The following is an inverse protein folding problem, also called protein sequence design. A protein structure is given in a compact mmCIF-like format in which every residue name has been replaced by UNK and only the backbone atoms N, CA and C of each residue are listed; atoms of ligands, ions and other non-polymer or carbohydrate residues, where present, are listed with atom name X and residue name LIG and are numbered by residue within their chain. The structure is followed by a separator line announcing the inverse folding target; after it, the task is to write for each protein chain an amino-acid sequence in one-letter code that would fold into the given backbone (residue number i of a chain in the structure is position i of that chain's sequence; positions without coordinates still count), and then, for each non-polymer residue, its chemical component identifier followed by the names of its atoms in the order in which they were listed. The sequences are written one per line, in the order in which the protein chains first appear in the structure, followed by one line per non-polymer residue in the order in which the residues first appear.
data_IF_864211712371
#
_entry.id   IF_864211712371
#
_cell.length_a   1.000
_cell.length_b   1.000
_cell.length_c   1.000
_cell.angle_alpha   90.00
_cell.angle_beta   90.00
_cell.angle_gamma   90.00
#
_symmetry.space_group_name_H-M   'P 1'
#
loop_
_entity.id
_entity.type
_entity.pdbx_description
1 polymer ?
#
# COMPACT_ATOMS: atom_id res chain seq x y z
N UNK A 1 -24.36 -1.03 14.55
CA UNK A 1 -23.85 -0.32 13.15
C UNK A 1 -23.79 -1.36 12.06
N UNK A 2 -24.51 -1.28 10.84
CA UNK A 2 -23.63 -2.20 9.92
C UNK A 2 -23.14 -2.20 9.22
N UNK A 3 -22.10 -3.30 8.80
CA UNK A 3 -20.72 -3.38 7.99
C UNK A 3 -20.43 -1.93 7.29
N UNK A 4 -21.29 -1.98 6.38
CA UNK A 4 -21.91 -0.90 5.49
C UNK A 4 -21.74 0.54 5.78
N UNK A 5 -22.51 0.77 7.06
CA UNK A 5 -22.23 1.81 7.73
C UNK A 5 -20.20 2.36 8.83
N UNK A 6 -20.27 1.03 9.22
CA UNK A 6 -18.86 1.13 9.26
C UNK A 6 -17.83 1.66 8.08
N UNK A 7 -17.90 0.84 6.97
CA UNK A 7 -17.54 1.51 6.10
C UNK A 7 -17.38 2.78 5.55
N UNK A 8 -18.60 3.25 5.89
CA UNK A 8 -19.02 4.87 5.22
C UNK A 8 -18.27 6.02 5.84
N UNK A 9 -18.02 5.36 7.02
CA UNK A 9 -17.75 6.16 8.43
C UNK A 9 -16.12 6.53 8.56
N UNK A 10 -15.74 5.06 7.88
CA UNK A 10 -14.54 5.49 7.79
C UNK A 10 -13.54 5.83 6.17
N UNK A 11 -14.63 5.77 5.20
CA UNK A 11 -14.46 6.36 4.15
C UNK A 11 -14.18 7.91 4.39
N UNK A 12 -15.54 8.69 4.77
CA UNK A 12 -15.74 9.85 5.14
C UNK A 12 -14.73 10.30 6.12
N UNK A 13 -13.75 10.28 6.91
CA UNK A 13 -12.91 10.05 7.81
C UNK A 13 -11.60 10.63 6.97
N UNK A 14 -11.18 9.55 6.35
CA UNK A 14 -10.05 9.17 5.37
C UNK A 14 -10.16 10.66 4.18
N UNK A 15 -11.54 10.75 3.54
CA UNK A 15 -11.58 11.95 3.09
C UNK A 15 -11.02 13.00 3.38
N UNK A 16 -11.47 13.53 4.71
CA UNK A 16 -11.28 14.48 5.80
C UNK A 16 -9.88 14.76 5.75
N UNK A 17 -9.51 13.75 6.38
CA UNK A 17 -8.05 13.74 6.52
C UNK A 17 -7.34 13.50 5.17
N UNK A 18 -7.37 13.12 3.98
CA UNK A 18 -6.69 13.46 2.72
C UNK A 18 -7.26 14.90 2.00
N UNK A 19 -8.43 15.49 2.43
CA UNK A 19 -8.32 16.76 1.78
C UNK A 19 -7.77 18.10 2.87
N UNK A 20 -7.72 17.84 4.25
CA UNK A 20 -6.44 18.29 5.30
C UNK A 20 -4.70 17.63 4.41
N UNK A 21 -4.17 16.70 4.44
CA UNK A 21 -3.28 16.80 4.33
C UNK A 21 -2.65 17.05 2.75
N UNK A 22 -3.68 17.62 2.22
CA UNK A 22 -3.56 18.30 0.29
C UNK A 22 -3.03 19.30 0.33
N UNK A 23 -4.09 19.86 1.45
CA UNK A 23 -3.70 21.38 1.64
C UNK A 23 -2.49 22.15 1.93
N UNK A 24 -1.96 20.79 3.35
CA UNK A 24 -0.59 20.68 4.03
C UNK A 24 0.63 20.52 3.22
N UNK A 25 0.52 19.50 2.28
CA UNK A 25 1.05 19.23 1.37
C UNK A 25 1.50 20.32 0.28
N UNK A 26 0.38 21.20 -0.23
CA UNK A 26 0.56 22.49 -0.92
C UNK A 26 1.32 23.86 -0.60
N UNK A 27 1.21 23.61 0.61
CA UNK A 27 1.74 24.38 1.76
C UNK A 27 3.59 24.61 1.60
N UNK A 28 3.87 22.88 2.07
CA UNK A 28 5.10 22.55 2.15
C UNK A 28 5.96 22.40 0.85
N UNK A 29 4.91 22.17 -0.26
CA UNK A 29 5.19 23.03 -1.81
C UNK A 29 6.05 24.47 -1.96
N UNK A 30 5.16 25.04 -1.44
CA UNK A 30 5.56 26.59 -1.24
C UNK A 30 6.75 26.96 -0.18
N UNK A 31 7.17 26.41 0.43
CA UNK A 31 8.19 26.05 1.78
C UNK A 31 9.53 25.40 0.98
N UNK A 32 9.49 24.74 0.42
CA UNK A 32 10.28 23.73 0.27
C UNK A 32 11.23 23.85 -1.43
N UNK A 33 10.77 25.19 -1.69
CA UNK A 33 11.61 25.91 -3.15
C UNK A 33 11.25 24.59 -4.33
N UNK A 34 9.80 24.13 -3.94
CA UNK A 34 8.87 23.29 -5.23
C UNK A 34 9.73 21.58 -5.33
N UNK A 35 10.32 21.51 -3.99
CA UNK A 35 10.71 20.16 -3.67
C UNK A 35 9.87 18.81 -4.47
N UNK A 36 10.40 18.21 -5.87
CA UNK A 36 9.57 17.20 -6.36
C UNK A 36 8.97 16.02 -5.43
N UNK A 37 9.54 15.67 -4.78
CA UNK A 37 9.33 14.66 -3.14
C UNK A 37 7.62 15.48 -3.24
N UNK A 38 7.57 15.91 -2.39
CA UNK A 38 6.22 17.51 -1.96
C UNK A 38 5.00 17.35 -3.21
N UNK A 39 5.61 17.44 -4.32
CA UNK A 39 4.91 17.53 -5.71
C UNK A 39 4.34 16.29 -5.79
N UNK A 40 4.72 15.25 -5.64
CA UNK A 40 4.24 14.36 -5.82
C UNK A 40 3.85 13.60 -4.94
N UNK A 41 3.80 13.92 -3.79
CA UNK A 41 2.94 13.32 -2.47
C UNK A 41 1.32 14.62 -2.83
N UNK A 42 1.65 15.23 -3.45
CA UNK A 42 0.15 16.41 -3.19
C UNK A 42 -0.61 15.55 -4.30
N UNK A 43 0.02 15.63 -5.83
CA UNK A 43 -0.47 14.58 -6.39
C UNK A 43 -1.16 12.80 -6.21
N UNK A 44 -0.41 12.52 -5.40
CA UNK A 44 -0.85 10.92 -4.34
C UNK A 44 -2.26 11.71 -3.83
N UNK A 45 -2.03 12.21 -3.19
CA UNK A 45 -3.53 12.71 -2.11
C UNK A 45 -4.60 13.55 -3.04
N UNK A 46 -4.01 13.66 -3.76
CA UNK A 46 -4.84 14.60 -4.83
C UNK A 46 -5.85 12.86 -5.47
N UNK A 47 -5.01 12.06 -5.82
CA UNK A 47 -5.91 11.00 -6.87
C UNK A 47 -6.19 10.13 -5.67
N UNK A 48 -5.88 9.83 -4.42
CA UNK A 48 -6.63 8.72 -3.54
C UNK A 48 -7.61 9.63 -3.29
N UNK A 49 -8.05 11.09 -2.70
CA UNK A 49 -9.22 12.02 -2.23
C UNK A 49 -10.01 11.66 -3.64
N UNK A 50 -10.03 11.44 -4.77
CA UNK A 50 -10.73 11.67 -6.03
C UNK A 50 -11.44 9.96 -6.06
N UNK A 51 -10.48 9.41 -5.63
CA UNK A 51 -10.85 7.76 -5.69
C UNK A 51 -11.86 7.27 -4.31
N UNK A 52 -11.60 7.92 -3.21
CA UNK A 52 -12.44 8.12 -2.05
C UNK A 52 -13.77 8.19 -2.16
N UNK A 53 -13.94 9.88 -2.79
CA UNK A 53 -14.66 10.41 -3.36
C UNK A 53 -15.88 9.65 -4.16
N UNK A 54 -15.37 9.47 -5.31
CA UNK A 54 -15.95 8.67 -6.20
C UNK A 54 -16.80 7.75 -5.66
N UNK A 55 -15.99 6.38 -4.84
CA UNK A 55 -16.48 5.73 -4.06
C UNK A 55 -17.84 5.97 -2.93
N UNK A 56 -17.33 6.95 -2.28
CA UNK A 56 -18.49 7.15 -1.72
C UNK A 56 -19.95 7.68 -2.47
N UNK A 57 -19.51 8.97 -3.38
CA UNK A 57 -20.44 9.12 -3.90
C UNK A 57 -20.94 7.85 -5.00
N UNK A 58 -20.52 7.30 -5.51
CA UNK A 58 -21.49 6.14 -5.83
C UNK A 58 -21.94 4.85 -4.86
N UNK A 59 -21.92 4.88 -3.59
CA UNK A 59 -22.17 4.21 -2.43
C UNK A 59 -23.70 4.66 -2.00
N UNK A 60 -23.28 5.96 -2.19
CA UNK A 60 -25.06 7.04 -1.84
C UNK A 60 -25.92 6.93 -2.91
N UNK A 61 -25.00 7.09 -3.70
CA UNK A 61 -26.25 7.15 -5.20
C UNK A 61 -26.87 5.55 -5.85
N UNK A 62 -26.22 4.18 -5.40
CA UNK A 62 -26.94 3.31 -5.74
C UNK A 62 -26.15 2.47 -4.70
N UNK A 63 -26.77 2.26 -3.67
CA UNK A 63 -26.77 1.47 -2.39
C UNK A 63 -27.17 0.11 -3.20
N UNK A 64 -26.85 -1.33 -3.04
CA UNK A 64 -27.07 -2.45 -3.36
C UNK A 64 -26.37 -2.92 -4.83
N UNK A 65 -26.01 -1.88 -5.32
CA UNK A 65 -25.11 -2.33 -7.04
C UNK A 65 -23.93 -2.12 -6.74
N UNK A 66 -23.57 -3.36 -7.29
CA UNK A 66 -21.83 -3.83 -7.08
C UNK A 66 -21.21 -1.99 -8.48
N UNK A 67 -19.86 -1.51 -8.01
CA UNK A 67 -19.85 -0.80 -8.34
C UNK A 67 -19.04 -1.35 -9.91
N UNK A 68 -19.42 -0.31 -11.28
CA UNK A 68 -18.68 -1.10 -12.63
C UNK A 68 -17.06 -0.48 -12.17
N UNK A 69 -16.21 -1.62 -12.47
CA UNK A 69 -14.43 -1.52 -12.04
C UNK A 69 -14.24 -0.96 -12.24
N UNK A 70 -14.49 0.34 -13.24
CA UNK A 70 -13.74 1.33 -13.74
C UNK A 70 -12.97 2.64 -14.09
N UNK A 71 -13.30 3.25 -12.74
CA UNK A 71 -13.17 4.28 -12.42
C UNK A 71 -12.02 4.94 -11.15
N UNK A 72 -12.74 4.20 -10.05
CA UNK A 72 -11.78 3.91 -9.31
C UNK A 72 -9.54 3.22 -9.43
N UNK A 73 -10.53 2.31 -10.06
CA UNK A 73 -9.22 1.12 -10.27
C UNK A 73 -8.12 2.65 -11.03
N UNK A 74 -8.72 2.92 -12.15
CA UNK A 74 -7.90 4.15 -12.68
C UNK A 74 -7.14 5.24 -11.63
N UNK A 75 -8.33 5.48 -10.92
CA UNK A 75 -7.50 6.52 -10.28
C UNK A 75 -6.02 5.87 -9.34
N UNK A 76 -6.42 4.65 -8.65
CA UNK A 76 -5.85 4.17 -7.91
C UNK A 76 -4.22 3.55 -8.57
N UNK A 77 -4.49 3.20 -9.61
CA UNK A 77 -3.48 2.74 -11.02
C UNK A 77 -2.66 4.12 -11.21
N UNK A 78 -3.03 5.48 -11.01
CA UNK A 78 -2.64 6.64 -11.28
C UNK A 78 -1.79 7.08 -9.99
N UNK A 79 -2.05 6.81 -9.01
CA UNK A 79 -1.56 6.94 -7.79
C UNK A 79 -0.37 6.30 -7.28
N UNK A 80 -0.68 4.98 -7.94
CA UNK A 80 0.20 3.95 -7.83
C UNK A 80 1.80 4.59 -8.30
N UNK A 81 1.46 5.06 -9.45
CA UNK A 81 2.47 5.26 -10.73
C UNK A 81 3.63 5.98 -9.98
N UNK A 82 2.44 7.45 -9.69
CA UNK A 82 3.08 8.33 -9.21
C UNK A 82 3.81 8.18 -8.07
N UNK A 83 3.19 7.17 -6.67
CA UNK A 83 4.25 6.78 -5.43
C UNK A 83 5.58 6.17 -5.90
N UNK A 84 5.61 5.42 -6.90
CA UNK A 84 6.22 4.78 -7.69
C UNK A 84 7.54 5.66 -8.30
N UNK A 85 6.60 6.97 -8.81
CA UNK A 85 7.81 7.62 -9.33
C UNK A 85 8.42 8.52 -8.32
N UNK A 86 8.13 8.80 -7.24
CA UNK A 86 8.19 9.65 -6.24
C UNK A 86 9.60 8.51 -5.48
N UNK A 87 8.98 7.50 -5.25
CA UNK A 87 9.89 6.69 -4.41
C UNK A 87 11.38 6.51 -5.18
N UNK A 88 11.28 6.29 -6.28
CA UNK A 88 12.33 6.63 -7.19
C UNK A 88 12.92 7.50 -7.76
N UNK A 89 12.27 8.43 -7.60
CA UNK A 89 13.13 10.44 -7.76
C UNK A 89 13.66 10.58 -6.38
N UNK A 90 13.73 9.87 -4.74
CA UNK A 90 14.24 10.20 -3.91
C UNK A 90 15.37 9.13 -3.64
N UNK A 91 16.00 8.56 -5.11
CA UNK A 91 17.05 7.30 -4.91
C UNK A 91 18.08 7.97 -5.36
N UNK A 92 19.32 8.30 -4.04
CA UNK A 92 20.72 8.27 -4.80
C UNK A 92 21.23 6.83 -5.15
N UNK A 93 21.91 6.69 -6.46
CA UNK A 93 22.41 5.70 -6.98
C UNK A 93 22.04 4.36 -7.21
N UNK A 94 22.46 3.72 -8.55
CA UNK A 94 21.79 2.56 -8.80
C UNK A 94 22.36 1.31 -7.63
N UNK A 95 22.14 0.81 -7.02
CA UNK A 95 22.25 -0.31 -6.29
C UNK A 95 21.86 -1.56 -7.24
N UNK A 96 22.92 -2.09 -8.53
CA UNK A 96 22.61 -3.39 -8.44
C UNK A 96 21.94 -4.38 -8.10
N UNK A 97 20.77 -4.78 -8.30
CA UNK A 97 20.01 -6.04 -7.79
C UNK A 97 20.52 -7.47 -8.49
N UNK A 98 21.10 -8.64 -7.16
CA UNK A 98 21.24 -9.66 -7.95
C UNK A 98 20.15 -10.28 -8.59
N UNK A 99 20.26 -10.95 -9.70
CA UNK A 99 19.21 -11.53 -10.54
C UNK A 99 17.94 -12.46 -9.86
N UNK A 100 18.47 -13.33 -9.01
CA UNK A 100 17.17 -13.86 -8.01
C UNK A 100 16.42 -12.92 -7.42
N UNK A 101 16.69 -12.12 -6.99
CA UNK A 101 15.54 -10.98 -6.56
C UNK A 101 14.61 -10.35 -7.30
N UNK A 102 15.54 -10.26 -8.57
CA UNK A 102 14.00 -9.80 -9.77
C UNK A 102 13.38 -10.90 -10.02
N UNK A 103 13.62 -12.28 -10.04
CA UNK A 103 13.02 -13.69 -10.01
C UNK A 103 11.81 -13.41 -9.00
N UNK A 104 12.26 -13.53 -7.91
CA UNK A 104 11.27 -13.71 -6.87
C UNK A 104 10.23 -12.26 -6.79
N UNK A 105 10.80 -11.05 -6.96
CA UNK A 105 9.80 -10.33 -7.06
C UNK A 105 8.74 -10.46 -8.28
N UNK A 106 9.24 -10.63 -9.69
CA UNK A 106 8.69 -11.48 -10.88
C UNK A 106 7.28 -12.29 -10.34
N UNK A 107 7.75 -13.51 -9.44
CA UNK A 107 7.07 -14.33 -8.91
C UNK A 107 5.97 -13.97 -8.27
N UNK A 108 6.65 -12.83 -7.15
CA UNK A 108 5.05 -12.73 -6.25
C UNK A 108 4.42 -11.85 -7.04
N UNK A 109 4.87 -10.46 -7.95
CA UNK A 109 3.83 -10.13 -8.50
C UNK A 109 3.33 -10.96 -9.83
N UNK A 110 3.44 -12.18 -10.51
CA UNK A 110 3.19 -12.73 -11.65
C UNK A 110 1.85 -13.61 -10.93
N UNK A 111 2.64 -14.23 -9.17
CA UNK A 111 1.84 -14.75 -8.73
C UNK A 111 0.22 -14.45 -7.77
N UNK A 112 0.44 -12.84 -7.51
CA UNK A 112 -0.26 -11.72 -7.25
C UNK A 112 -1.32 -11.53 -8.46
N UNK A 113 -0.59 -11.20 -9.54
CA UNK A 113 -1.54 -11.18 -10.69
C UNK A 113 -2.74 -12.32 -10.84
N UNK A 114 -1.94 -13.45 -10.89
CA UNK A 114 -2.46 -14.78 -11.32
C UNK A 114 -3.64 -14.92 -10.27
N UNK A 115 -3.39 -14.60 -8.61
CA UNK A 115 -4.45 -14.88 -7.69
C UNK A 115 -5.95 -13.39 -8.19
N UNK A 116 -5.61 -12.39 -8.53
CA UNK A 116 -6.54 -11.45 -8.71
C UNK A 116 -6.76 -12.03 -10.11
N UNK A 117 -6.38 -12.21 -10.92
CA UNK A 117 -7.08 -12.36 -12.67
C UNK A 117 -7.87 -13.68 -12.02
N UNK A 118 -7.84 -14.57 -11.25
CA UNK A 118 -9.02 -15.62 -11.18
C UNK A 118 -9.93 -15.33 -10.25
N UNK A 119 -10.04 -14.36 -9.41
CA UNK A 119 -10.73 -13.50 -8.91
C UNK A 119 -11.75 -12.40 -9.35
N UNK A 120 -11.34 -11.44 -10.59
CA UNK A 120 -12.51 -10.27 -10.82
C UNK A 120 -13.21 -10.81 -12.33
N UNK A 121 -12.46 -11.90 -12.56
CA UNK A 121 -13.36 -12.04 -14.06
C UNK A 121 -13.21 -11.40 -15.38
N UNK A 122 -11.96 -10.08 -15.58
CA UNK A 122 -11.73 -9.28 -16.28
C UNK A 122 -10.40 -9.16 -16.44
N UNK A 123 -9.55 -10.31 -17.15
CA UNK A 123 -8.18 -10.57 -17.19
C UNK A 123 -7.66 -9.42 -17.52
N UNK A 124 -7.78 -8.71 -18.65
CA UNK A 124 -6.67 -7.30 -19.40
C UNK A 124 -6.77 -6.55 -17.77
N UNK A 125 -7.74 -6.04 -17.34
CA UNK A 125 -7.65 -4.86 -16.42
C UNK A 125 -6.55 -5.09 -15.04
N UNK A 126 -6.55 -6.66 -14.88
CA UNK A 126 -5.80 -7.29 -13.47
C UNK A 126 -4.79 -7.53 -13.99
N UNK A 127 -4.39 -7.63 -15.24
CA UNK A 127 -2.58 -7.48 -15.57
C UNK A 127 -2.28 -6.26 -15.69
N UNK A 128 -2.85 -5.67 -16.31
CA UNK A 128 -2.55 -3.91 -16.21
C UNK A 128 -2.37 -3.34 -14.95
N UNK A 129 -3.09 -3.31 -13.94
CA UNK A 129 -3.47 -3.02 -12.71
C UNK A 129 -2.34 -3.79 -11.74
N UNK A 130 -2.38 -4.77 -11.84
CA UNK A 130 -1.08 -5.64 -11.23
C UNK A 130 0.48 -5.85 -11.28
N UNK A 131 0.37 -5.25 -12.80
CA UNK A 131 1.62 -4.69 -13.22
C UNK A 131 2.34 -3.50 -12.87
N UNK A 132 1.18 -2.19 -13.13
CA UNK A 132 1.41 -1.02 -11.88
C UNK A 132 2.04 -1.82 -10.15
N UNK A 133 1.29 -2.09 -9.73
CA UNK A 133 1.19 -2.69 -8.19
C UNK A 133 2.47 -3.82 -8.01
N UNK A 134 2.84 -4.51 -9.12
CA UNK A 134 4.15 -5.03 -8.81
C UNK A 134 5.72 -4.25 -9.26
N UNK A 135 5.54 -3.28 -10.67
CA UNK A 135 6.45 -2.15 -10.02
C UNK A 135 6.38 -1.20 -8.86
N UNK A 136 5.64 -0.84 -8.56
CA UNK A 136 5.67 -0.40 -7.28
C UNK A 136 6.46 -0.90 -6.14
N UNK A 137 6.01 -2.18 -6.20
CA UNK A 137 6.70 -2.96 -4.93
C UNK A 137 8.22 -2.84 -5.19
N UNK A 138 8.28 -3.18 -6.58
CA UNK A 138 10.01 -3.07 -6.90
C UNK A 138 10.54 -2.06 -6.83
N UNK A 139 10.06 -0.98 -6.98
CA UNK A 139 10.72 0.61 -6.37
C UNK A 139 10.80 0.79 -5.28
N UNK A 140 9.91 -0.45 -4.19
CA UNK A 140 10.33 0.44 -2.68
C UNK A 140 10.98 -0.50 -1.93
N UNK A 141 11.09 -1.78 -2.66
CA UNK A 141 11.83 -2.65 -2.20
C UNK A 141 13.31 -1.99 -2.55
N UNK A 142 13.85 -2.05 -3.84
CA UNK A 142 15.10 -0.72 -4.20
C UNK A 142 15.28 0.28 -3.56
N UNK A 143 14.43 0.49 -3.17
CA UNK A 143 14.82 2.13 -2.15
C UNK A 143 14.71 1.56 -0.67
N UNK A 144 14.37 1.01 -0.24
CA UNK A 144 14.60 -0.03 0.79
C UNK A 144 16.01 -0.43 1.26
N UNK A 145 16.45 -1.07 0.27
CA UNK A 145 17.54 -1.59 -0.16
C UNK A 145 18.85 -0.64 0.13
N UNK A 146 18.70 0.85 -1.25
CA UNK A 146 19.99 1.48 -1.47
C UNK A 146 20.26 2.37 0.21
N UNK A 147 18.75 2.27 0.72
CA UNK A 147 18.82 2.95 2.43
C UNK A 147 19.50 2.10 3.51
N UNK A 148 19.98 0.60 2.98
CA UNK A 148 19.89 -0.03 3.60
C UNK A 148 18.87 -0.10 5.53
N UNK A 149 17.59 -0.11 4.58
CA UNK A 149 16.61 -0.16 5.73
C UNK A 149 16.30 -1.16 6.93
N UNK A 150 16.73 -2.28 5.83
CA UNK A 150 16.37 -3.46 6.85
C UNK A 150 17.69 -4.64 6.64
N UNK A 151 18.23 -5.30 7.53
CA UNK A 151 19.00 -5.89 7.63
C UNK A 151 19.39 -7.39 6.73
N UNK A 152 19.94 -8.36 7.09
CA UNK A 152 20.11 -9.16 6.63
C UNK A 152 18.95 -10.16 7.13
N UNK A 153 19.12 -10.28 8.37
CA UNK A 153 17.73 -11.18 8.64
C UNK A 153 16.67 -10.71 8.94
N UNK A 154 16.52 -9.25 9.15
CA UNK A 154 14.91 -8.73 8.60
C UNK A 154 14.49 -8.93 7.06
N UNK A 155 15.47 -8.68 6.24
CA UNK A 155 15.30 -9.30 4.49
C UNK A 155 14.41 -10.87 4.76
N UNK A 156 15.34 -12.18 5.40
CA UNK A 156 14.93 -13.46 5.72
C UNK A 156 13.84 -13.38 6.09
N UNK A 157 13.26 -12.98 7.30
CA UNK A 157 12.03 -12.27 8.32
C UNK A 157 10.47 -12.25 7.15
N UNK A 158 10.74 -11.02 6.26
CA UNK A 158 9.96 -10.63 5.41
C UNK A 158 9.46 -11.88 4.14
N UNK A 159 11.06 -12.45 3.90
CA UNK A 159 10.74 -13.24 3.17
C UNK A 159 10.02 -14.71 3.43
N UNK A 160 10.13 -14.65 4.51
CA UNK A 160 9.44 -16.38 5.28
C UNK A 160 7.99 -15.81 5.45
N UNK A 161 7.66 -14.40 5.96
CA UNK A 161 6.19 -13.97 6.43
C UNK A 161 5.88 -14.19 5.03
N UNK A 162 6.31 -13.39 3.61
CA UNK A 162 5.67 -13.41 2.49
C UNK A 162 5.20 -15.26 1.97
N UNK A 163 6.38 -15.92 1.85
CA UNK A 163 6.22 -17.08 1.71
C UNK A 163 4.88 -17.60 2.40
N UNK A 164 5.22 -17.93 3.94
CA UNK A 164 3.52 -17.92 4.80
C UNK A 164 2.61 -17.86 4.35
N UNK A 165 2.31 -16.26 4.10
CA UNK A 165 1.39 -15.82 3.26
C UNK A 165 0.43 -16.16 2.24
N UNK A 166 1.57 -16.47 1.59
CA UNK A 166 1.12 -17.34 -0.01
C UNK A 166 0.49 -18.46 0.32
N UNK A 167 1.44 -19.34 0.94
CA UNK A 167 0.90 -21.04 1.36
C UNK A 167 -0.67 -21.22 2.12
N UNK A 168 -0.71 -19.55 2.77
CA UNK A 168 -2.21 -19.56 3.56
C UNK A 168 -3.14 -19.58 2.80
N UNK A 169 -2.86 -18.56 1.74
CA UNK A 169 -4.09 -18.21 0.96
C UNK A 169 -4.14 -19.13 0.01
N UNK A 170 -3.14 -19.96 -0.93
CA UNK A 170 -3.19 -20.96 -1.62
C UNK A 170 -4.47 -22.17 -1.03
N UNK A 171 -4.04 -22.31 0.30
CA UNK A 171 -4.68 -23.54 1.25
C UNK A 171 -6.32 -22.98 0.84
N UNK A 172 -6.40 -21.77 0.94
CA UNK A 172 -8.14 -21.44 1.10
C UNK A 172 -9.06 -21.71 -0.12
N UNK A 173 -8.22 -22.09 -1.36
CA UNK A 173 -8.69 -22.73 -2.61
C UNK A 173 -8.54 -24.18 -2.86
N UNK A 174 -8.07 -24.78 -1.95
CA UNK A 174 -7.65 -26.53 -2.09
C UNK A 174 -8.32 -27.08 -1.28
N UNK A 175 -8.58 -26.50 0.39
CA UNK A 175 -9.15 -26.95 1.34
C UNK A 175 -10.39 -26.73 1.38
N UNK A 176 -11.64 -27.80 1.94
CA UNK A 176 -13.10 -27.81 1.59
C UNK A 176 -13.67 -26.57 2.64
N UNK A 177 -14.99 -26.47 2.36
CA UNK A 177 -15.45 -25.04 2.61
C UNK A 177 -15.84 -25.09 4.27
N UNK A 178 -15.69 -26.17 4.73
CA UNK A 178 -16.16 -25.78 6.09
C UNK A 178 -14.37 -25.81 7.12
N UNK A 179 -13.56 -25.83 6.11
CA UNK A 179 -12.13 -25.46 7.24
C UNK A 179 -11.47 -24.55 6.48
N UNK A 180 -12.38 -23.92 5.50
CA UNK A 180 -11.53 -22.71 4.93
C UNK A 180 -11.08 -21.44 5.80
N UNK A 181 -11.96 -21.23 6.76
CA UNK A 181 -11.97 -20.55 7.69
C UNK A 181 -10.66 -20.08 8.45
N UNK A 182 -10.01 -21.30 8.61
CA UNK A 182 -8.60 -21.99 9.40
C UNK A 182 -7.58 -21.12 8.63
N UNK A 183 -7.28 -21.38 7.46
CA UNK A 183 -6.09 -21.33 6.70
C UNK A 183 -6.62 -19.50 6.52
N UNK A 184 -7.82 -18.45 6.30
CA UNK A 184 -7.93 -17.43 6.35
C UNK A 184 -7.84 -16.75 7.50
N UNK A 185 -7.88 -16.87 8.32
CA UNK A 185 -7.58 -16.87 10.34
C UNK A 185 -5.72 -16.31 9.94
N UNK A 186 -5.30 -17.38 9.11
CA UNK A 186 -3.84 -17.22 9.60
C UNK A 186 -3.20 -16.60 8.62
N UNK A 187 -3.88 -16.33 7.30
CA UNK A 187 -3.52 -15.56 6.75
C UNK A 187 -3.60 -13.81 7.35
N UNK A 188 -4.64 -13.46 7.59
CA UNK A 188 -5.16 -12.39 8.47
C UNK A 188 -4.44 -12.13 9.44
N UNK A 189 -3.83 -12.95 10.06
CA UNK A 189 -2.54 -12.91 11.09
C UNK A 189 -1.39 -12.41 10.65
N UNK A 190 -1.04 -13.37 9.45
CA UNK A 190 0.25 -12.95 8.92
C UNK A 190 0.30 -11.58 8.38
N UNK A 191 -0.88 -11.20 7.45
CA UNK A 191 -0.85 -9.40 7.35
C UNK A 191 -0.78 -8.84 7.86
N UNK A 192 -1.34 -8.89 9.81
CA UNK A 192 -0.95 -8.31 10.95
C UNK A 192 0.19 -8.06 10.88
N UNK A 193 0.91 -9.18 10.97
CA UNK A 193 2.46 -9.43 11.55
C UNK A 193 3.12 -8.67 10.42
N UNK A 194 3.08 -8.61 9.26
CA UNK A 194 3.44 -7.34 8.46
C UNK A 194 3.49 -6.18 9.06
N UNK A 195 2.20 -5.62 8.90
CA UNK A 195 2.16 -4.33 9.35
C UNK A 195 2.72 -3.64 10.36
N UNK A 196 3.02 -5.07 11.76
CA UNK A 196 3.59 -4.63 12.58
C UNK A 196 5.03 -5.20 12.61
N UNK A 197 5.49 -5.28 11.97
CA UNK A 197 7.34 -5.55 11.36
C UNK A 197 7.60 -4.09 11.11
N UNK A 198 6.42 -3.82 9.96
CA UNK A 198 6.96 -2.67 9.43
C UNK A 198 6.95 -1.14 10.49
N UNK A 199 6.13 -1.16 11.02
CA UNK A 199 5.82 -0.27 11.74
C UNK A 199 6.78 -0.20 13.21
N UNK A 200 7.49 -1.17 14.06
CA UNK A 200 8.45 -1.66 14.60
C UNK A 200 9.68 -1.41 13.71
N UNK A 201 9.84 -1.28 12.39
CA UNK A 201 11.39 -0.89 11.49
C UNK A 201 10.71 0.61 12.06
N UNK A 202 9.99 1.73 11.20
CA UNK A 202 9.64 2.76 11.07
C UNK A 202 9.89 3.51 13.04
N UNK A 203 9.33 2.68 13.68
CA UNK A 203 9.72 3.02 15.21
C UNK A 203 11.09 2.88 15.23
N UNK A 204 12.12 2.54 14.89
CA UNK A 204 13.07 2.29 15.21
C UNK A 204 14.11 3.37 14.50
N UNK A 205 13.94 3.26 13.05
CA UNK A 205 14.29 4.31 12.44
C UNK A 205 14.03 5.68 12.88
N UNK A 206 13.03 6.21 13.30
CA UNK A 206 12.27 7.53 13.84
C UNK A 206 13.29 7.65 15.14
N UNK A 207 13.40 6.63 15.87
CA UNK A 207 14.96 6.82 17.70
C UNK A 207 16.07 7.39 16.45
N UNK A 208 16.82 6.64 15.85
CA UNK A 208 17.94 6.93 14.62
C UNK A 208 17.90 7.90 14.12
N UNK A 209 16.94 9.03 13.99
CA UNK A 209 16.84 9.94 13.32
C UNK A 209 16.97 9.85 12.00
N UNK A 210 16.53 8.50 10.98
CA UNK A 210 17.15 8.33 9.87
C UNK A 210 15.82 8.94 8.91
N UNK A 211 15.97 9.86 8.27
CA UNK A 211 14.61 10.73 7.97
C UNK A 211 14.39 10.12 6.40
N UNK A 212 15.39 9.39 5.60
CA UNK A 212 15.33 9.03 4.39
C UNK A 212 14.40 7.62 4.39
N UNK A 213 15.46 6.34 5.34
CA UNK A 213 14.39 5.25 5.75
C UNK A 213 13.21 5.24 6.24
N UNK A 214 12.93 6.11 7.10
CA UNK A 214 11.36 6.23 7.75
C UNK A 214 10.88 6.71 6.75
N UNK A 215 10.82 7.44 5.21
CA UNK A 215 9.78 7.67 4.19
C UNK A 215 9.60 6.56 3.49
N UNK A 216 11.14 6.17 3.34
CA UNK A 216 10.58 4.50 2.61
C UNK A 216 9.75 3.42 3.49
N UNK A 217 10.05 3.33 4.80
CA UNK A 217 9.33 2.34 5.28
C UNK A 217 7.99 2.70 5.75
N UNK A 218 7.62 4.23 5.57
CA UNK A 218 6.46 4.68 5.85
C UNK A 218 5.50 3.85 5.02
N UNK A 219 5.90 4.04 2.87
CA UNK A 219 5.64 3.75 2.15
C UNK A 219 5.45 2.22 2.30
N UNK A 220 6.45 1.51 2.51
CA UNK A 220 6.15 -0.01 2.40
C UNK A 220 4.82 -0.06 3.17
N UNK A 221 5.32 0.33 5.14
CA UNK A 221 3.72 0.20 5.74
C UNK A 221 2.50 0.12 4.89
N UNK A 222 2.69 1.45 4.43
CA UNK A 222 1.20 1.67 4.07
C UNK A 222 0.71 1.03 2.60
N UNK A 223 1.69 1.07 1.72
CA UNK A 223 1.27 -0.30 0.66
C UNK A 223 1.03 -1.91 1.30
N UNK A 224 1.59 -2.09 2.45
CA UNK A 224 1.47 -3.64 2.57
C UNK A 224 -0.58 -3.48 3.47
N UNK A 225 -0.16 -2.48 4.04
CA UNK A 225 -2.30 -2.30 4.73
C UNK A 225 -3.03 -2.09 3.57
N UNK A 226 -2.38 -0.84 2.65
CA UNK A 226 -3.87 -1.41 1.74
C UNK A 226 -3.64 -2.29 1.10
N UNK A 227 -2.43 -2.95 0.39
CA UNK A 227 -2.49 -5.18 -0.31
C UNK A 227 -3.36 -5.67 0.49
N UNK A 228 -3.24 -5.42 2.21
CA UNK A 228 -4.03 -6.45 3.26
C UNK A 228 -5.45 -6.47 3.29
N UNK A 229 -5.90 -4.63 2.76
CA UNK A 229 -7.22 -4.00 2.61
C UNK A 229 -7.86 -5.15 2.03
N UNK A 230 -7.19 -4.72 0.75
CA UNK A 230 -8.31 -5.65 -0.66
C UNK A 230 -7.81 -7.04 -0.57
N UNK A 231 -7.42 -7.78 0.20
CA UNK A 231 -6.73 -9.22 0.42
C UNK A 231 -7.96 -9.84 1.46
N UNK A 232 -8.53 -8.86 2.00
CA UNK A 232 -9.55 -8.68 3.52
C UNK A 232 -10.69 -8.82 3.27
N UNK A 233 -11.98 -10.17 3.63
CA UNK A 233 -13.53 -9.38 3.68
C UNK A 233 -13.60 -9.03 4.86
N UNK A 234 -15.05 -8.50 5.07
CA UNK A 234 -15.70 -8.32 6.23
C UNK A 234 -15.10 -7.45 7.10
N UNK A 235 -14.97 -8.28 8.34
CA UNK A 235 -14.04 -6.91 9.36
C UNK A 235 -13.02 -7.03 9.40
N UNK A 236 -12.32 -7.59 8.78
CA UNK A 236 -10.69 -7.31 8.36
C UNK A 236 -10.59 -6.21 7.34
N UNK A 237 -10.96 -6.48 6.30
CA UNK A 237 -11.30 -4.95 5.56
C UNK A 237 -11.26 -3.65 6.51
N UNK A 238 -12.58 -3.75 6.88
CA UNK A 238 -12.83 -2.36 8.30
C UNK A 238 -11.42 -2.22 8.52
N UNK A 239 -10.88 -3.27 9.63
CA UNK A 239 -9.84 -2.33 10.33
C UNK A 239 -8.42 -2.17 9.35
N UNK A 240 -8.47 -2.54 8.17
CA UNK A 240 -7.00 -2.19 7.12
C UNK A 240 -7.58 -1.10 6.58
N UNK A 241 -8.55 -0.84 6.33
CA UNK A 241 -9.42 0.12 5.65
C UNK A 241 -9.18 1.53 7.03
N UNK A 242 -9.48 1.05 8.28
CA UNK A 242 -9.30 1.89 9.34
C UNK A 242 -7.40 2.37 9.88
N UNK A 243 -6.58 1.20 9.30
CA UNK A 243 -5.00 1.21 9.18
C UNK A 243 -4.75 2.43 8.61
N UNK A 244 -5.40 2.50 7.09
CA UNK A 244 -4.91 3.17 6.19
C UNK A 244 -4.53 4.58 6.08
N UNK A 245 -5.79 5.59 7.07
CA UNK A 245 -5.94 6.83 7.44
C UNK A 245 -4.85 6.97 7.93
N UNK A 246 -4.62 6.37 9.51
CA UNK A 246 -3.25 7.45 9.90
C UNK A 246 -2.04 6.75 9.21
N UNK A 247 -1.94 5.86 8.36
CA UNK A 247 -0.82 5.08 6.91
C UNK A 247 -0.48 6.52 6.77
N UNK A 248 -1.75 7.00 5.80
CA UNK A 248 -1.57 7.67 4.90
C UNK A 248 -0.98 9.60 5.83
N UNK A 249 -1.58 9.59 6.89
CA UNK A 249 -0.79 10.43 7.82
C UNK A 249 1.03 10.44 7.96
N UNK A 250 1.42 9.42 8.27
CA UNK A 250 2.76 9.04 8.45
C UNK A 250 3.31 9.33 7.20
N UNK A 251 2.85 9.07 5.78
CA UNK A 251 3.24 9.32 4.76
C UNK A 251 3.95 11.39 4.79
N UNK A 252 2.45 11.99 4.97
CA UNK A 252 3.06 12.96 5.28
C UNK A 252 4.01 13.85 5.89
N UNK A 253 3.92 13.30 7.15
CA UNK A 253 4.96 13.41 8.12
C UNK A 253 6.45 12.80 7.90
N UNK A 254 6.58 11.94 7.49
CA UNK A 254 7.72 11.32 6.60
C UNK A 254 8.64 12.19 5.37
N UNK A 255 7.33 12.87 4.70
CA UNK A 255 7.76 13.11 3.78
C UNK A 255 8.26 14.91 3.74
N UNK A 256 8.04 15.46 5.24
CA UNK A 256 7.80 16.92 5.42
C UNK A 256 9.33 16.94 5.88
N UNK A 257 9.15 15.50 6.90
CA UNK A 257 11.06 15.63 7.44
C UNK A 257 12.02 15.13 6.54
N UNK A 258 11.82 14.37 5.24
CA UNK A 258 12.76 14.16 4.74
C UNK A 258 13.27 15.46 3.45
N UNK A 259 12.06 15.88 3.41
CA UNK A 259 12.22 17.41 2.36
C UNK A 259 12.91 18.72 3.23
N UNK A 260 12.40 18.72 4.55
CA UNK A 260 13.16 19.91 5.92
C UNK A 260 14.64 19.30 5.87
N UNK A 261 14.77 18.21 5.89
CA UNK A 261 16.35 17.78 5.84
C UNK A 261 17.25 18.24 4.81
N UNK A 262 16.51 18.20 3.76
CA UNK A 262 16.90 19.12 2.70
C UNK A 262 18.27 20.27 2.44
#
# INVERSE_FOLDING_TARGET
MTVIQITLISVSIQIAVLAVLLGLTVHLIGESARNLTAVFLSFSFGLWLLTDLYWLIYDLMRPESRMPFAANEIGETAFFLVIAAMVNSGFRRPARLPMGFLAGSCLFAVSNAALWILWSGEIVEDIVVGAVIAWLYCSIVRSLRSEQALTGTEWIMLGVLCTALIVCQSLTFIVPEDIKNIPDLFAYILLMLGAVFFACLFIRSYKEKLAHVQMFLSFALVIWITTAKYMSGGNWYNLFLTLETPGIILWFLSVRKAVKAV
#
